data_IF_058516524811
#
_entry.id   IF_058516524811
#
_cell.length_a   1.000
_cell.length_b   1.000
_cell.length_c   1.000
_cell.angle_alpha   90.00
_cell.angle_beta   90.00
_cell.angle_gamma   90.00
#
_symmetry.space_group_name_H-M   'P 1'
#
loop_
_entity.id
_entity.type
_entity.pdbx_description
1 polymer ?
#
# COMPACT_ATOMS: atom_id res chain seq x y z
N UNK A 1 32.69 -0.10 -23.02
CA UNK A 1 33.23 -1.40 -21.73
C UNK A 1 31.75 -1.67 -21.13
N UNK A 2 31.15 -2.56 -21.84
CA UNK A 2 29.53 -2.09 -21.04
C UNK A 2 29.41 -3.71 -19.90
N UNK A 3 29.63 -3.21 -18.71
CA UNK A 3 29.58 -3.94 -17.53
C UNK A 3 28.03 -4.25 -17.44
N UNK A 4 27.35 -5.33 -18.00
CA UNK A 4 26.37 -6.66 -17.43
C UNK A 4 26.14 -6.86 -15.78
N UNK A 5 25.68 -6.32 -15.08
CA UNK A 5 25.16 -6.39 -14.19
C UNK A 5 24.00 -7.92 -13.46
N UNK A 6 24.39 -8.48 -13.04
CA UNK A 6 23.45 -9.91 -13.17
C UNK A 6 22.91 -10.17 -12.08
N UNK A 7 21.34 -10.03 -12.53
CA UNK A 7 20.07 -10.00 -11.47
C UNK A 7 20.55 -11.27 -10.88
N UNK A 8 20.90 -11.69 -9.93
CA UNK A 8 20.52 -12.97 -9.23
C UNK A 8 18.63 -13.19 -8.76
N UNK A 9 18.69 -13.80 -9.78
CA UNK A 9 17.29 -14.77 -9.45
C UNK A 9 16.90 -15.49 -8.11
N UNK A 10 16.60 -15.12 -7.39
CA UNK A 10 15.90 -15.70 -5.94
C UNK A 10 15.01 -16.46 -5.96
N UNK A 11 14.93 -18.21 -6.47
CA UNK A 11 13.92 -18.59 -6.38
C UNK A 11 13.29 -18.95 -5.55
N UNK A 12 11.92 -19.21 -5.06
CA UNK A 12 10.86 -19.86 -4.58
C UNK A 12 11.03 -20.66 -3.11
N UNK A 13 10.38 -19.85 -2.23
CA UNK A 13 9.84 -21.01 -1.21
C UNK A 13 8.54 -21.49 -1.27
N UNK A 14 8.05 -22.45 -1.75
CA UNK A 14 6.67 -22.68 -2.28
C UNK A 14 6.21 -23.06 -0.38
N UNK A 15 5.65 -22.61 0.23
CA UNK A 15 5.09 -23.14 1.33
C UNK A 15 3.61 -23.74 0.91
N UNK A 16 2.86 -24.96 1.00
CA UNK A 16 1.83 -25.62 0.89
C UNK A 16 1.07 -25.42 2.01
N UNK A 17 0.25 -24.81 1.55
CA UNK A 17 -1.36 -24.67 3.16
C UNK A 17 -1.52 -26.15 2.84
N UNK A 18 -1.81 -26.71 3.98
CA UNK A 18 -2.66 -28.10 4.06
C UNK A 18 -3.97 -27.57 4.50
N UNK A 19 -5.11 -27.40 3.57
CA UNK A 19 -6.41 -27.28 4.08
C UNK A 19 -6.84 -28.04 4.66
N UNK A 20 -7.34 -28.83 6.51
CA UNK A 20 -7.45 -29.60 6.74
C UNK A 20 -9.26 -29.52 6.82
N UNK A 21 -10.04 -30.02 5.98
CA UNK A 21 -11.58 -29.84 6.08
C UNK A 21 -11.92 -31.05 6.54
N UNK A 22 -12.35 -30.61 8.04
CA UNK A 22 -13.18 -31.64 8.83
C UNK A 22 -14.36 -31.65 8.47
N UNK A 23 -14.94 -32.38 8.02
CA UNK A 23 -16.44 -32.28 7.67
C UNK A 23 -16.50 -33.61 9.49
N UNK A 24 -17.33 -32.86 9.81
CA UNK A 24 -18.29 -34.06 11.40
C UNK A 24 -19.43 -34.17 10.49
N UNK A 25 -20.03 -34.88 10.13
CA UNK A 25 -21.66 -35.07 9.81
C UNK A 25 -22.28 -36.03 10.91
N UNK A 26 -24.12 -35.44 10.88
CA UNK A 26 -24.86 -35.36 11.50
C UNK A 26 -25.33 -36.84 11.64
N UNK A 27 -26.24 -37.15 13.04
CA UNK A 27 -27.36 -38.05 12.51
C UNK A 27 -28.01 -38.05 14.18
N UNK A 28 -28.99 -37.06 14.56
CA UNK A 28 -30.13 -38.02 14.46
C UNK A 28 -30.90 -38.19 15.71
N UNK A 29 -31.87 -38.05 15.86
CA UNK A 29 -32.98 -38.37 17.04
C UNK A 29 -33.24 -37.98 18.22
N UNK A 30 -35.06 -36.99 17.81
CA UNK A 30 -35.52 -37.17 18.98
C UNK A 30 -36.04 -37.08 19.94
N UNK A 31 -36.66 -36.18 21.05
CA UNK A 31 -37.01 -36.44 22.18
C UNK A 31 -37.24 -35.43 23.28
N UNK A 32 -38.85 -34.94 23.16
CA UNK A 32 -39.05 -33.92 24.04
C UNK A 32 -38.83 -33.77 25.90
N UNK A 33 -38.72 -32.94 26.04
CA UNK A 33 -39.12 -32.52 27.61
C UNK A 33 -38.78 -31.32 28.05
N UNK A 34 -39.11 -30.29 29.12
CA UNK A 34 -39.21 -29.23 29.08
C UNK A 34 -38.37 -29.11 30.33
N UNK A 35 -37.81 -27.96 30.76
CA UNK A 35 -37.65 -27.27 31.72
C UNK A 35 -36.71 -26.03 31.49
N UNK A 36 -36.96 -24.76 32.35
CA UNK A 36 -36.24 -23.77 32.28
C UNK A 36 -34.80 -23.95 32.77
N UNK A 37 -34.03 -23.07 32.26
CA UNK A 37 -33.54 -21.94 33.63
C UNK A 37 -32.04 -20.63 33.27
N UNK A 38 -32.17 -19.97 33.28
CA UNK A 38 -31.53 -18.75 32.53
C UNK A 38 -30.13 -18.39 33.19
N UNK A 39 -29.35 -18.58 32.23
CA UNK A 39 -28.07 -18.21 32.16
C UNK A 39 -27.49 -17.42 31.31
N UNK A 40 -27.24 -15.99 31.75
CA UNK A 40 -26.90 -14.77 30.90
C UNK A 40 -25.30 -14.80 30.47
N UNK A 41 -25.07 -15.98 29.31
CA UNK A 41 -23.36 -16.14 29.59
C UNK A 41 -23.45 -14.73 27.90
N UNK A 42 -23.28 -13.72 27.86
CA UNK A 42 -22.59 -12.53 26.87
C UNK A 42 -21.34 -13.36 26.43
N UNK A 43 -21.40 -13.70 25.62
CA UNK A 43 -20.20 -14.46 24.45
C UNK A 43 -20.14 -13.50 23.26
N UNK A 44 -19.46 -11.99 23.70
CA UNK A 44 -19.29 -11.15 22.69
C UNK A 44 -18.01 -11.84 21.49
N UNK A 45 -18.66 -12.07 20.57
CA UNK A 45 -17.72 -13.11 19.35
C UNK A 45 -17.38 -11.30 18.67
N UNK A 46 -16.30 -10.98 18.78
CA UNK A 46 -15.00 -10.38 18.17
C UNK A 46 -14.75 -10.75 16.89
N UNK A 47 -15.73 -10.60 16.05
CA UNK A 47 -15.15 -11.28 14.69
C UNK A 47 -13.77 -10.11 14.45
N UNK A 48 -13.11 -10.22 14.37
CA UNK A 48 -11.61 -9.87 14.05
C UNK A 48 -11.65 -9.96 12.53
N UNK A 49 -12.32 -8.92 12.23
CA UNK A 49 -11.64 -8.88 10.20
C UNK A 49 -10.39 -8.68 10.41
N UNK A 50 -9.95 -10.16 9.95
CA UNK A 50 -8.95 -10.15 9.47
C UNK A 50 -8.28 -9.00 8.12
N UNK A 51 -8.52 -7.58 8.44
CA UNK A 51 -7.74 -7.09 6.52
C UNK A 51 -6.58 -7.66 6.15
N UNK A 52 -7.11 -8.27 5.03
CA UNK A 52 -5.67 -8.92 4.22
C UNK A 52 -4.87 -8.02 4.10
N UNK A 53 -3.73 -8.03 4.59
CA UNK A 53 -2.77 -6.83 4.92
C UNK A 53 -1.67 -6.57 3.88
N UNK A 54 -2.52 -5.45 2.80
CA UNK A 54 -1.98 -5.18 1.47
C UNK A 54 -0.21 -5.34 1.72
N UNK A 55 0.39 -5.90 0.52
CA UNK A 55 1.83 -5.97 0.58
C UNK A 55 2.13 -4.76 -0.54
N UNK A 56 3.21 -4.57 0.20
CA UNK A 56 3.54 -3.22 -0.84
C UNK A 56 5.25 -3.69 -1.51
N UNK A 57 5.66 -3.85 -2.52
CA UNK A 57 7.28 -3.56 -3.14
C UNK A 57 7.65 -2.25 -3.00
N UNK A 58 9.10 -2.37 -2.79
CA UNK A 58 9.74 -1.48 -1.89
C UNK A 58 10.28 -0.58 -3.44
N UNK A 59 10.18 0.69 -3.49
CA UNK A 59 10.92 1.14 -4.26
C UNK A 59 11.70 2.37 -3.68
N UNK A 60 12.53 3.15 -4.68
CA UNK A 60 13.21 4.26 -3.84
C UNK A 60 12.87 5.07 -5.27
N UNK A 61 12.40 6.34 -4.85
CA UNK A 61 11.90 7.38 -5.94
C UNK A 61 12.92 8.06 -6.45
N UNK A 62 13.66 7.36 -6.88
CA UNK A 62 14.79 8.76 -7.49
C UNK A 62 15.04 7.64 -8.61
N UNK A 63 14.88 6.34 -8.84
CA UNK A 63 14.93 5.21 -9.51
C UNK A 63 13.96 5.14 -10.18
N UNK A 64 12.23 5.62 -9.88
CA UNK A 64 11.37 5.69 -10.25
C UNK A 64 10.90 6.96 -11.40
N UNK A 65 11.54 8.13 -10.56
CA UNK A 65 11.66 9.22 -11.48
C UNK A 65 12.80 9.26 -13.07
N UNK A 66 13.24 8.48 -12.05
CA UNK A 66 14.56 8.47 -13.84
C UNK A 66 13.79 7.20 -14.87
N UNK A 67 13.26 6.27 -14.28
CA UNK A 67 12.27 5.46 -15.00
C UNK A 67 11.72 6.13 -16.01
N UNK A 68 10.50 7.17 -15.33
CA UNK A 68 9.48 7.21 -15.79
C UNK A 68 10.56 8.93 -16.47
N UNK A 69 11.09 9.18 -16.43
CA UNK A 69 12.19 10.30 -17.72
C UNK A 69 12.37 9.60 -18.62
N UNK A 70 12.91 8.71 -18.52
CA UNK A 70 13.87 7.93 -19.79
C UNK A 70 12.78 7.35 -20.99
N UNK A 71 12.19 6.76 -20.05
CA UNK A 71 10.34 6.41 -20.46
C UNK A 71 9.63 5.77 -20.31
N UNK A 72 8.80 7.09 -20.13
CA UNK A 72 7.89 6.89 -19.07
C UNK A 72 6.25 5.54 -19.87
N UNK A 73 6.45 5.39 -20.76
CA UNK A 73 5.88 4.08 -21.19
C UNK A 73 5.79 2.99 -20.99
N UNK A 74 6.77 2.88 -20.82
CA UNK A 74 7.91 1.15 -20.29
C UNK A 74 7.79 1.43 -18.91
N UNK A 75 7.83 2.54 -17.99
CA UNK A 75 7.81 2.83 -16.33
C UNK A 75 5.86 2.51 -16.11
N UNK A 76 5.46 2.51 -17.33
CA UNK A 76 3.81 2.89 -16.76
C UNK A 76 3.30 1.30 -16.81
N UNK A 77 4.25 0.36 -17.82
CA UNK A 77 3.75 -1.04 -18.03
C UNK A 77 4.09 -1.70 -17.06
N UNK A 78 5.02 -1.08 -16.03
CA UNK A 78 6.21 -2.06 -15.44
C UNK A 78 4.96 -1.61 -14.10
N UNK A 79 4.88 -0.65 -13.92
CA UNK A 79 4.54 -0.09 -12.25
C UNK A 79 2.81 0.30 -12.09
N UNK A 80 2.08 0.59 -13.14
CA UNK A 80 0.55 0.37 -13.48
C UNK A 80 -0.30 -0.58 -12.45
N UNK A 81 -0.85 0.10 -11.50
CA UNK A 81 -1.53 -1.28 -10.52
C UNK A 81 -0.88 -1.77 -9.57
N UNK A 82 0.38 -1.65 -9.15
CA UNK A 82 0.88 -1.98 -8.60
C UNK A 82 0.83 -1.21 -6.86
N UNK A 83 0.97 -1.90 -5.59
CA UNK A 83 1.08 -1.62 -4.61
C UNK A 83 2.59 -1.54 -4.27
N UNK A 84 3.13 -0.19 -4.13
CA UNK A 84 4.21 0.50 -3.73
C UNK A 84 4.48 1.03 -2.60
N UNK A 85 5.65 0.30 -1.67
CA UNK A 85 6.56 1.59 -0.59
C UNK A 85 7.41 2.46 -1.30
N UNK A 86 7.08 3.49 -1.02
CA UNK A 86 8.19 4.40 -2.12
C UNK A 86 8.91 5.15 -0.92
N UNK A 87 10.74 4.56 -0.58
CA UNK A 87 10.98 5.60 0.20
C UNK A 87 12.09 6.66 -0.72
N UNK A 88 12.93 7.41 0.24
CA UNK A 88 14.04 8.46 -0.18
C UNK A 88 13.35 9.58 -0.73
N UNK A 89 12.08 10.00 -0.47
CA UNK A 89 11.76 11.15 -0.96
C UNK A 89 11.37 12.10 -0.05
N UNK A 90 11.00 13.59 -0.47
CA UNK A 90 10.38 14.24 0.69
C UNK A 90 9.35 15.40 0.34
N UNK A 91 8.26 15.64 0.79
CA UNK A 91 7.06 16.49 1.01
C UNK A 91 7.65 17.59 -0.31
N UNK A 92 6.92 17.82 -1.38
CA UNK A 92 6.89 18.97 -1.94
C UNK A 92 6.29 19.86 -2.31
N UNK A 93 4.77 19.09 -2.21
CA UNK A 93 3.71 20.34 -1.76
C UNK A 93 2.88 19.61 -0.78
N UNK A 94 2.02 20.11 -0.18
CA UNK A 94 0.65 19.45 0.31
C UNK A 94 -0.72 20.51 0.21
N UNK A 95 -1.45 19.79 -1.15
CA UNK A 95 -2.81 21.09 -1.21
C UNK A 95 -3.48 21.57 -0.14
N UNK A 96 -4.24 22.75 -0.37
CA UNK A 96 -4.45 23.64 1.15
C UNK A 96 -5.88 22.95 1.49
N UNK A 97 -7.17 21.92 0.78
CA UNK A 97 -7.66 21.01 1.29
C UNK A 97 -7.46 19.75 1.61
N UNK A 98 -5.99 19.27 1.51
CA UNK A 98 -5.78 17.93 1.51
C UNK A 98 -5.92 16.55 0.43
N UNK A 99 -6.00 17.09 -0.56
CA UNK A 99 -6.76 16.30 -1.93
C UNK A 99 -5.72 15.40 -2.45
N UNK A 100 -4.54 16.14 -2.05
CA UNK A 100 -2.93 15.82 -3.00
C UNK A 100 -1.59 15.99 -2.07
N UNK A 101 -0.96 15.09 -1.99
CA UNK A 101 0.59 15.87 -1.86
C UNK A 101 1.29 15.52 -2.71
N UNK A 102 2.27 16.17 -3.07
CA UNK A 102 3.64 15.35 -4.01
C UNK A 102 4.93 15.12 -3.26
N UNK A 103 5.13 14.09 -3.69
CA UNK A 103 6.70 13.89 -3.35
C UNK A 103 7.89 14.21 -4.15
N UNK A 104 8.63 14.56 -3.78
CA UNK A 104 9.89 14.87 -4.41
C UNK A 104 10.78 14.48 -4.72
N UNK A 105 12.00 13.70 -5.04
CA UNK A 105 13.19 12.78 -5.49
C UNK A 105 14.46 13.90 -4.51
N UNK A 106 15.29 13.44 -4.43
CA UNK A 106 16.84 13.97 -3.66
C UNK A 106 17.52 14.77 -4.88
N UNK A 107 17.29 13.85 -6.36
CA UNK A 107 18.45 14.24 -7.38
C UNK A 107 18.21 15.53 -7.83
N UNK A 108 18.73 16.54 -7.68
CA UNK A 108 17.85 17.73 -8.00
C UNK A 108 17.68 17.76 -9.56
N UNK A 109 18.26 17.13 -10.69
CA UNK A 109 17.57 16.73 -12.12
C UNK A 109 16.12 16.53 -12.28
N UNK A 110 15.47 15.83 -11.50
CA UNK A 110 13.86 15.94 -11.14
C UNK A 110 13.15 16.94 -10.84
N UNK A 111 13.56 17.99 -10.76
CA UNK A 111 12.56 19.46 -10.75
C UNK A 111 11.10 19.27 -10.99
N UNK A 112 10.99 18.72 -11.99
CA UNK A 112 9.48 18.98 -13.03
C UNK A 112 9.10 17.65 -13.03
N UNK A 113 9.77 16.59 -12.18
CA UNK A 113 8.92 15.16 -12.05
C UNK A 113 8.44 14.98 -10.54
N UNK A 114 7.40 14.08 -10.34
CA UNK A 114 7.30 14.81 -8.92
C UNK A 114 6.40 12.95 -8.82
N UNK A 115 6.41 12.85 -7.53
CA UNK A 115 5.13 11.75 -7.37
C UNK A 115 3.82 12.39 -6.78
N UNK A 116 3.00 12.13 -7.55
CA UNK A 116 1.19 12.89 -7.20
C UNK A 116 0.86 12.05 -6.30
N UNK A 117 0.67 12.00 -5.04
CA UNK A 117 -0.22 11.24 -4.45
C UNK A 117 -2.18 11.41 -3.96
N UNK A 118 -2.80 11.22 -5.07
CA UNK A 118 -3.96 10.94 -4.18
C UNK A 118 -4.60 10.79 -3.22
N UNK A 119 -5.65 11.90 -2.41
CA UNK A 119 -5.68 11.46 -0.92
C UNK A 119 -7.37 11.61 -0.50
N UNK A 120 -7.98 9.82 -0.39
CA UNK A 120 -9.14 9.67 -0.36
C UNK A 120 -9.55 10.76 0.52
N UNK A 121 -10.83 11.42 0.32
CA UNK A 121 -11.61 12.43 0.85
C UNK A 121 -11.74 11.94 1.97
N UNK A 122 -12.24 10.45 2.27
CA UNK A 122 -13.01 9.62 3.50
C UNK A 122 -12.07 9.53 4.03
N UNK A 123 -10.81 9.39 4.20
CA UNK A 123 -9.92 8.88 4.96
C UNK A 123 -9.42 9.93 6.15
N UNK A 124 -10.04 10.04 7.00
CA UNK A 124 -9.76 10.67 7.85
C UNK A 124 -8.49 10.78 8.58
N UNK A 125 -8.01 9.86 8.88
CA UNK A 125 -6.75 9.29 9.45
C UNK A 125 -5.89 9.76 8.65
N UNK A 126 -5.65 9.58 7.26
CA UNK A 126 -5.11 9.95 6.68
C UNK A 126 -4.41 11.49 5.70
N UNK A 127 -5.47 11.88 6.27
CA UNK A 127 -5.44 13.36 6.17
C UNK A 127 -4.90 14.02 7.60
N UNK A 128 -5.61 13.68 8.57
CA UNK A 128 -4.69 13.87 9.79
C UNK A 128 -3.12 13.65 9.94
N UNK A 129 -2.75 12.35 9.64
CA UNK A 129 -1.29 12.18 9.26
C UNK A 129 -0.58 13.30 8.43
N UNK A 130 -1.18 13.27 7.26
CA UNK A 130 -0.95 14.54 6.05
C UNK A 130 -0.38 16.04 6.89
N UNK A 131 -1.64 16.34 7.88
CA UNK A 131 -1.32 17.45 8.19
C UNK A 131 -0.76 17.67 9.27
N UNK A 132 -0.10 16.54 9.79
CA UNK A 132 1.06 16.69 10.74
C UNK A 132 2.71 16.89 10.10
N UNK A 133 2.47 16.72 8.92
CA UNK A 133 3.65 16.91 7.63
C UNK A 133 3.72 18.23 7.85
N UNK A 134 5.46 18.17 7.22
CA UNK A 134 5.78 19.64 6.97
C UNK A 134 6.48 19.48 5.31
N UNK A 135 6.57 20.91 4.38
CA UNK A 135 7.27 20.87 2.91
C UNK A 135 8.97 20.78 3.46
N UNK A 136 9.07 19.85 2.81
CA UNK A 136 10.94 19.29 2.60
C UNK A 136 11.12 18.45 3.63
N UNK A 137 10.04 17.83 4.36
CA UNK A 137 10.00 16.66 5.29
C UNK A 137 10.50 15.43 4.50
N UNK A 138 11.47 14.52 5.10
CA UNK A 138 11.69 13.26 4.41
C UNK A 138 10.73 12.71 4.88
N UNK A 139 9.81 11.54 3.84
CA UNK A 139 8.78 10.28 4.27
C UNK A 139 8.86 9.10 3.16
N UNK A 140 8.10 8.04 3.68
CA UNK A 140 7.74 7.07 3.16
C UNK A 140 6.20 6.86 2.63
N UNK A 141 6.10 6.72 1.42
CA UNK A 141 4.55 6.46 1.17
C UNK A 141 4.01 5.07 0.96
N UNK A 142 3.16 4.96 1.09
CA UNK A 142 2.55 4.02 0.81
C UNK A 142 1.13 3.74 -0.57
N UNK A 143 1.29 2.86 -1.07
CA UNK A 143 -0.25 3.20 -2.48
C UNK A 143 0.56 2.50 -3.21
N UNK A 144 -0.98 2.81 -4.43
CA UNK A 144 -0.99 2.29 -5.61
C UNK A 144 -0.84 2.98 -6.86
N UNK A 145 0.13 2.65 -7.68
CA UNK A 145 0.47 3.64 -8.90
C UNK A 145 -1.10 3.27 -9.58
N UNK A 146 -1.71 4.22 -10.38
CA UNK A 146 -2.92 4.50 -11.02
C UNK A 146 -1.95 4.89 -12.56
N UNK A 147 -1.06 5.37 -12.82
CA UNK A 147 -0.65 5.47 -13.99
C UNK A 147 0.87 6.54 -13.96
N UNK A 148 1.80 6.18 -15.11
CA UNK A 148 3.21 7.21 -15.03
C UNK A 148 2.96 8.10 -16.45
N UNK A 149 3.16 9.24 -16.37
CA UNK A 149 3.47 9.98 -17.20
C UNK A 149 4.71 10.65 -17.47
N UNK A 150 5.06 11.21 -18.64
CA UNK A 150 6.32 12.04 -18.89
C UNK A 150 6.55 13.63 -18.68
N UNK A 151 5.66 13.83 -18.09
CA UNK A 151 5.36 15.52 -17.63
C UNK A 151 5.10 15.30 -16.39
N UNK A 152 4.40 14.67 -15.51
CA UNK A 152 3.82 14.82 -14.15
C UNK A 152 4.75 13.49 -13.43
N UNK A 153 5.13 12.40 -13.89
CA UNK A 153 5.62 11.47 -12.99
C UNK A 153 4.48 10.51 -13.12
N UNK A 154 4.52 10.30 -12.12
CA UNK A 154 4.02 9.09 -11.35
C UNK A 154 2.42 9.27 -10.15
N UNK A 155 1.28 8.63 -10.82
CA UNK A 155 0.07 9.14 -9.74
C UNK A 155 0.11 8.19 -8.83
N UNK A 156 0.26 8.41 -7.53
CA UNK A 156 -0.62 7.14 -6.70
C UNK A 156 -1.48 7.42 -5.87
N UNK A 157 -2.62 6.04 -5.74
CA UNK A 157 -3.72 6.43 -4.31
C UNK A 157 -2.83 6.18 -3.25
N UNK A 158 -2.82 6.96 -2.55
CA UNK A 158 -2.36 7.13 -1.11
C UNK A 158 -3.21 6.02 -0.03
N UNK A 159 -2.38 5.60 0.19
CA UNK A 159 -2.53 4.64 1.33
C UNK A 159 -2.55 5.23 2.89
N UNK A 160 -1.20 5.41 2.81
CA UNK A 160 -0.39 5.69 3.76
C UNK A 160 0.97 6.51 3.90
N UNK A 161 1.70 7.55 4.90
CA UNK A 161 2.27 8.27 4.26
C UNK A 161 2.72 8.04 6.28
N UNK A 162 4.50 7.98 6.27
CA UNK A 162 4.81 8.26 7.85
C UNK A 162 6.28 8.92 7.57
N UNK A 163 6.79 9.75 8.66
CA UNK A 163 7.81 10.51 8.71
C UNK A 163 9.05 9.75 8.42
N UNK A 164 9.85 9.73 7.09
CA UNK A 164 11.06 9.07 7.35
C UNK A 164 12.43 9.72 8.37
N UNK A 165 12.86 8.42 9.51
CA UNK A 165 13.66 9.45 10.18
C UNK A 165 15.14 9.65 9.61
#
# INVERSE_FOLDING_TARGET
MFVMGKFKKALLGLVGIVVVVSLIGACGGGGKDKSDNANKGNSTTTTQQQEKQKEYAEADINVLLSEAKDNAAAANQNYKGKAVKIIGGHIGNIDSDVKYITIDGTAAKYTMIHIHCDVDAKNKELKDAILALKKGQNVTVYGTIKEVGDIMGYSLKLDKVESAQ
#
